data_IF_525927587406
#
_entry.id   IF_525927587406
#
_cell.length_a   1.000
_cell.length_b   1.000
_cell.length_c   1.000
_cell.angle_alpha   90.00
_cell.angle_beta   90.00
_cell.angle_gamma   90.00
#
_symmetry.space_group_name_H-M   'P 1'
#
loop_
_entity.id
_entity.type
_entity.pdbx_description
1 polymer ?
#
# COMPACT_ATOMS: atom_id res chain seq x y z
N UNK A 1 13.18 11.90 8.90
CA UNK A 1 12.84 11.40 7.61
C UNK A 1 12.40 9.75 7.74
N UNK A 2 11.56 9.50 7.07
CA UNK A 2 10.79 7.92 7.21
C UNK A 2 12.16 6.94 7.45
N UNK A 3 11.92 6.12 8.61
CA UNK A 3 13.05 4.93 8.67
C UNK A 3 12.76 4.19 7.33
N UNK A 4 14.38 3.53 6.81
CA UNK A 4 14.78 3.10 5.24
C UNK A 4 14.04 1.70 5.34
N UNK A 5 13.57 1.11 4.61
CA UNK A 5 12.89 -0.14 4.50
C UNK A 5 13.80 -1.27 4.60
N UNK A 6 14.77 -0.98 4.80
CA UNK A 6 15.80 -1.68 5.00
C UNK A 6 15.90 -2.47 6.87
N UNK A 7 14.67 -1.37 7.37
CA UNK A 7 14.72 -1.67 8.88
C UNK A 7 13.02 -2.06 9.65
N UNK A 8 12.21 -2.88 8.77
CA UNK A 8 11.36 -3.07 8.27
C UNK A 8 11.82 -4.43 9.54
N UNK A 9 10.39 -4.32 10.41
CA UNK A 9 10.78 -5.49 11.03
C UNK A 9 9.81 -7.00 10.83
N UNK A 10 10.07 -8.11 10.35
CA UNK A 10 9.40 -9.12 9.99
C UNK A 10 7.95 -9.14 11.13
N UNK A 11 6.83 -9.27 10.28
CA UNK A 11 5.33 -9.44 11.33
C UNK A 11 5.32 -10.59 12.32
N UNK A 12 4.82 -10.24 13.08
CA UNK A 12 4.76 -11.43 14.59
C UNK A 12 3.99 -12.77 13.29
N UNK A 13 4.05 -13.97 13.70
CA UNK A 13 3.69 -15.12 12.91
C UNK A 13 3.36 -16.13 14.32
N UNK A 14 2.31 -16.50 14.21
CA UNK A 14 1.93 -17.55 15.25
C UNK A 14 2.54 -19.19 15.20
N UNK A 15 2.80 -19.23 13.63
CA UNK A 15 3.27 -20.80 13.33
C UNK A 15 4.75 -20.80 12.76
N UNK A 16 5.92 -20.31 12.88
CA UNK A 16 6.93 -20.28 12.12
C UNK A 16 7.25 -21.37 11.32
N UNK A 17 6.88 -22.32 11.78
CA UNK A 17 7.34 -23.71 11.58
C UNK A 17 6.46 -24.08 10.06
N UNK A 18 5.36 -23.89 10.17
CA UNK A 18 4.48 -24.40 9.05
C UNK A 18 4.94 -23.62 7.89
N UNK A 19 4.55 -24.30 6.51
CA UNK A 19 4.38 -24.34 5.24
C UNK A 19 4.28 -22.26 5.09
N UNK A 20 2.77 -22.08 5.48
CA UNK A 20 1.89 -21.39 4.62
C UNK A 20 1.47 -21.69 3.56
N UNK A 21 0.78 -22.88 3.48
CA UNK A 21 0.12 -23.28 2.00
C UNK A 21 -1.20 -22.57 1.30
N UNK A 22 -1.85 -22.41 0.37
CA UNK A 22 -2.72 -21.98 -0.39
C UNK A 22 -4.06 -22.66 0.19
N UNK A 23 -3.86 -23.94 0.63
CA UNK A 23 -4.92 -24.65 1.25
C UNK A 23 -4.97 -24.09 2.82
N UNK A 24 -4.28 -23.65 3.73
CA UNK A 24 -4.65 -23.14 4.84
C UNK A 24 -4.66 -21.74 5.10
N UNK A 25 -5.12 -21.01 3.80
CA UNK A 25 -5.50 -19.86 4.06
C UNK A 25 -7.55 -19.67 4.76
N UNK A 26 -7.80 -18.82 5.06
CA UNK A 26 -8.52 -18.41 5.75
C UNK A 26 -9.25 -16.68 5.06
N UNK A 27 -10.48 -16.46 5.01
CA UNK A 27 -10.67 -15.46 4.55
C UNK A 27 -11.72 -14.86 5.99
N UNK A 28 -11.58 -13.88 6.34
CA UNK A 28 -12.34 -12.70 7.01
C UNK A 28 -12.60 -11.46 6.71
N UNK A 29 -14.35 -11.31 6.51
CA UNK A 29 -14.85 -10.18 5.68
C UNK A 29 -15.32 -9.30 6.78
N UNK A 30 -15.31 -8.01 6.92
CA UNK A 30 -15.97 -6.99 7.26
C UNK A 30 -16.56 -5.88 6.46
N UNK A 31 -17.26 -5.24 7.42
CA UNK A 31 -18.64 -4.57 6.15
C UNK A 31 -19.15 -3.38 7.09
N UNK A 32 -18.73 -2.08 6.43
CA UNK A 32 -19.78 -0.56 7.00
C UNK A 32 -20.75 -0.99 6.12
N UNK A 33 -21.85 0.01 7.13
CA UNK A 33 -23.53 -0.02 6.53
C UNK A 33 -23.34 1.36 5.64
N UNK A 34 -24.21 1.50 4.70
CA UNK A 34 -24.35 2.34 3.51
C UNK A 34 -23.80 3.67 4.17
N UNK A 35 -24.65 4.22 5.14
CA UNK A 35 -24.11 5.58 5.82
C UNK A 35 -22.92 5.60 6.14
N UNK A 36 -22.77 4.93 6.65
CA UNK A 36 -20.49 5.01 6.85
C UNK A 36 -20.18 4.73 5.37
N UNK A 37 -20.18 3.89 4.67
CA UNK A 37 -19.72 3.65 3.31
C UNK A 37 -20.03 5.35 2.57
N UNK A 38 -21.46 5.71 3.00
CA UNK A 38 -21.28 6.92 2.13
C UNK A 38 -20.54 7.80 2.14
N UNK A 39 -20.61 8.30 3.72
CA UNK A 39 -19.40 9.01 4.56
C UNK A 39 -18.11 9.00 4.64
N UNK A 40 -17.52 7.90 4.22
CA UNK A 40 -15.94 7.19 3.73
C UNK A 40 -16.14 7.60 2.14
N UNK A 41 -17.02 7.65 0.93
CA UNK A 41 -16.72 7.63 -0.19
C UNK A 41 -16.85 8.99 -0.44
N UNK A 42 -18.12 10.12 -0.11
CA UNK A 42 -18.07 11.31 -0.18
C UNK A 42 -17.69 12.61 0.68
N UNK A 43 -17.32 12.29 2.13
CA UNK A 43 -17.52 13.46 3.13
C UNK A 43 -16.03 13.49 3.48
N UNK A 44 -15.23 12.66 4.08
CA UNK A 44 -13.88 12.55 4.14
C UNK A 44 -12.96 12.86 3.15
N UNK A 45 -13.51 12.75 1.69
CA UNK A 45 -12.52 13.37 0.16
C UNK A 45 -13.12 14.61 0.25
N UNK A 46 -14.14 15.25 0.56
CA UNK A 46 -14.30 16.83 0.49
C UNK A 46 -13.98 17.37 1.58
N UNK A 47 -14.03 17.04 2.73
CA UNK A 47 -12.92 17.32 4.16
C UNK A 47 -11.63 17.74 3.96
N UNK A 48 -10.88 16.49 3.60
CA UNK A 48 -8.90 16.45 3.52
C UNK A 48 -8.91 16.67 1.99
N UNK A 49 -9.83 16.55 0.98
CA UNK A 49 -8.96 16.62 -0.29
C UNK A 49 -8.22 14.83 -0.11
N UNK A 50 -8.85 13.74 -0.04
CA UNK A 50 -8.14 12.91 0.02
C UNK A 50 -8.72 11.99 -0.97
N UNK A 51 -7.86 10.68 -1.36
CA UNK A 51 -8.74 9.74 -2.41
C UNK A 51 -8.72 8.40 -1.43
N UNK A 52 -9.67 7.47 -1.53
CA UNK A 52 -10.19 6.64 -1.04
C UNK A 52 -9.24 5.70 -0.20
N UNK A 53 -8.42 5.42 -1.30
CA UNK A 53 -6.86 4.95 -1.20
C UNK A 53 -6.04 5.34 0.11
N UNK A 54 -6.03 6.62 0.25
CA UNK A 54 -5.65 7.47 1.33
C UNK A 54 -6.41 6.77 2.37
N UNK A 55 -7.47 6.92 2.60
CA UNK A 55 -8.19 6.72 3.99
C UNK A 55 -8.10 4.88 3.89
N UNK A 56 -8.34 4.69 3.54
CA UNK A 56 -8.17 2.44 3.83
C UNK A 56 -6.58 2.79 4.24
N UNK A 57 -5.62 2.96 3.50
CA UNK A 57 -4.29 2.72 3.79
C UNK A 57 -4.00 3.69 5.13
N UNK A 58 -4.73 4.53 5.52
CA UNK A 58 -4.22 5.35 7.13
C UNK A 58 -5.22 4.02 8.42
N UNK A 59 -5.85 3.58 8.00
CA UNK A 59 -6.61 2.49 8.82
C UNK A 59 -5.62 1.37 8.84
N UNK A 60 -5.26 0.79 7.46
CA UNK A 60 -4.66 -0.27 7.38
C UNK A 60 -3.80 0.37 8.51
N UNK A 61 -2.52 1.17 8.27
CA UNK A 61 -1.48 1.58 8.94
C UNK A 61 -1.86 1.54 10.55
N UNK A 62 -3.06 2.18 11.37
CA UNK A 62 -2.71 2.09 12.31
C UNK A 62 -3.63 1.05 12.84
N UNK A 63 -4.23 0.06 12.13
CA UNK A 63 -4.57 -1.02 12.61
C UNK A 63 -3.12 -1.86 13.29
N UNK A 64 -2.60 -1.87 11.57
CA UNK A 64 -1.18 -3.10 12.39
C UNK A 64 -0.63 -2.36 13.28
N UNK A 65 -0.42 -0.61 13.55
CA UNK A 65 0.61 0.01 14.73
C UNK A 65 -0.11 -0.47 15.91
N UNK A 66 -1.61 -0.83 16.33
CA UNK A 66 -1.78 -0.90 17.22
C UNK A 66 -1.69 -2.67 17.87
N UNK A 67 -1.43 -3.30 16.42
CA UNK A 67 -1.65 -4.76 17.09
C UNK A 67 0.34 -5.15 16.90
N UNK A 68 1.18 -4.28 16.08
CA UNK A 68 2.49 -4.76 16.48
C UNK A 68 3.60 -3.66 17.31
N UNK A 69 2.30 -2.62 17.99
CA UNK A 69 3.06 -1.82 18.37
C UNK A 69 4.01 -0.86 17.91
N UNK A 70 3.98 -0.99 16.37
CA UNK A 70 5.23 0.05 15.51
C UNK A 70 4.62 0.43 14.31
N UNK A 71 4.73 2.48 14.83
CA UNK A 71 4.29 3.08 13.68
C UNK A 71 4.15 3.23 12.38
N UNK A 72 4.56 2.04 12.25
CA UNK A 72 4.77 1.91 10.57
C UNK A 72 4.86 0.22 10.34
N UNK A 73 4.52 0.35 8.53
CA UNK A 73 3.95 -0.46 7.87
C UNK A 73 4.24 -0.36 6.08
N UNK A 74 5.35 -1.71 5.85
CA UNK A 74 5.94 -2.33 4.60
C UNK A 74 4.71 -3.11 4.12
N UNK A 75 3.86 -1.98 3.16
CA UNK A 75 2.86 -2.77 2.10
C UNK A 75 3.19 -2.64 0.70
N UNK A 76 2.69 -3.77 -0.07
CA UNK A 76 2.62 -3.37 -1.26
C UNK A 76 1.34 -3.65 -2.01
N UNK A 77 1.40 -1.84 -2.74
CA UNK A 77 0.29 -1.51 -2.85
C UNK A 77 -0.37 -1.97 -4.78
N UNK A 78 -1.37 -2.07 -4.79
CA UNK A 78 -1.92 -2.13 -6.27
C UNK A 78 -2.20 -0.92 -6.87
N UNK A 79 -1.85 -0.65 -7.90
CA UNK A 79 -2.04 0.65 -9.01
C UNK A 79 -3.00 0.28 -10.15
N UNK A 80 -3.61 0.72 -10.79
CA UNK A 80 -4.29 0.08 -12.14
C UNK A 80 -3.05 0.47 -13.33
N UNK A 81 -2.04 0.71 -12.88
CA UNK A 81 -1.07 0.59 -14.29
C UNK A 81 -1.50 0.99 -15.38
N UNK A 82 -2.25 2.15 -15.28
CA UNK A 82 -2.55 2.67 -16.61
C UNK A 82 -2.61 4.48 -16.86
N UNK A 83 -1.58 4.46 -15.85
CA UNK A 83 -0.80 5.81 -16.02
C UNK A 83 -0.32 5.94 -17.12
N UNK A 84 -0.35 7.52 -17.76
CA UNK A 84 0.43 7.92 -18.44
C UNK A 84 1.61 8.20 -19.46
N UNK A 85 2.17 7.17 -18.95
CA UNK A 85 3.97 6.77 -18.85
C UNK A 85 5.05 6.86 -20.14
N UNK A 86 4.09 6.81 -21.47
CA UNK A 86 4.37 6.79 -22.66
C UNK A 86 3.58 7.81 -23.45
N UNK A 87 4.50 8.58 -23.58
CA UNK A 87 3.89 9.88 -25.15
C UNK A 87 2.79 8.57 -25.88
N UNK A 88 1.61 9.33 -26.22
CA UNK A 88 0.65 8.47 -27.15
C UNK A 88 0.36 7.15 -26.94
N UNK A 89 0.71 6.53 -25.64
CA UNK A 89 0.24 5.34 -25.19
C UNK A 89 -1.10 5.24 -24.56
N UNK A 90 -2.48 5.22 -25.00
CA UNK A 90 -3.58 5.15 -24.50
C UNK A 90 -4.01 3.46 -24.30
N UNK A 91 -4.03 3.29 -22.86
CA UNK A 91 -4.31 2.12 -22.37
C UNK A 91 -6.20 2.09 -21.99
N UNK A 92 -6.70 3.17 -22.16
CA UNK A 92 -7.74 3.09 -21.28
C UNK A 92 -8.98 2.52 -21.68
N UNK A 93 -8.86 1.58 -22.84
CA UNK A 93 -9.44 0.48 -23.64
C UNK A 93 -9.26 -0.72 -23.54
N UNK A 94 -8.17 -1.16 -23.37
CA UNK A 94 -7.76 -2.21 -23.75
C UNK A 94 -7.35 -3.16 -22.44
N UNK A 95 -8.07 -4.20 -22.45
CA UNK A 95 -7.65 -5.72 -21.85
C UNK A 95 -6.52 -6.22 -21.51
N UNK A 96 -6.17 -6.77 -20.49
CA UNK A 96 -4.66 -6.89 -19.74
C UNK A 96 -4.17 -6.93 -18.85
N UNK A 97 -3.55 -7.33 -18.04
CA UNK A 97 -3.10 -7.69 -17.06
C UNK A 97 -2.16 -6.38 -16.98
N UNK A 98 -2.59 -5.59 -16.03
CA UNK A 98 -2.05 -3.97 -16.14
C UNK A 98 -1.59 -3.90 -14.66
N UNK A 99 -1.99 -4.36 -14.15
CA UNK A 99 -1.13 -3.67 -12.33
C UNK A 99 -0.48 -3.67 -11.95
N UNK A 100 0.32 -2.71 -11.29
CA UNK A 100 1.34 -2.36 -11.10
C UNK A 100 1.07 -2.60 -9.34
N UNK A 101 2.39 -3.43 -8.91
CA UNK A 101 2.56 -3.62 -7.91
C UNK A 101 3.34 -2.86 -7.32
N UNK A 102 3.57 -2.19 -6.00
CA UNK A 102 4.83 -1.75 -5.53
C UNK A 102 4.43 -1.32 -4.24
N UNK A 103 5.94 -1.63 -3.28
CA UNK A 103 6.19 -1.63 -1.84
C UNK A 103 5.86 0.05 -1.21
N UNK A 104 5.45 0.04 -0.41
CA UNK A 104 5.72 1.55 -0.61
C UNK A 104 5.58 1.31 1.63
N UNK A 105 6.77 1.66 2.18
CA UNK A 105 6.72 1.89 3.84
C UNK A 105 5.63 3.40 4.23
N UNK A 106 4.97 2.72 4.65
CA UNK A 106 3.94 3.95 5.54
C UNK A 106 4.53 4.15 7.14
N UNK A 107 4.36 5.24 7.27
CA UNK A 107 4.47 5.35 8.79
C UNK A 107 3.79 6.34 8.94
N UNK A 108 3.33 6.80 10.69
CA UNK A 108 2.66 7.61 11.63
C UNK A 108 3.78 8.60 12.00
N UNK A 109 4.57 7.71 12.33
CA UNK A 109 6.08 8.58 13.19
C UNK A 109 5.58 8.33 14.24
N UNK A 110 4.69 7.89 15.41
CA UNK A 110 4.35 7.60 16.91
C UNK A 110 2.73 7.05 16.26
N UNK A 111 2.77 6.13 17.66
CA UNK A 111 1.33 5.50 18.23
C UNK A 111 0.21 6.48 18.38
N UNK A 112 -1.05 6.48 17.87
CA UNK A 112 -2.13 7.36 18.69
C UNK A 112 -2.24 8.87 18.19
N UNK A 113 -1.70 9.08 16.79
CA UNK A 113 -1.71 10.33 16.06
C UNK A 113 -2.99 10.55 15.70
N UNK A 114 -3.84 11.59 16.65
CA UNK A 114 -5.13 12.25 15.98
C UNK A 114 -5.38 11.53 14.35
N UNK A 115 -6.78 11.40 14.26
CA UNK A 115 -7.19 11.02 13.17
C UNK A 115 -6.72 11.38 12.10
N UNK A 116 -7.01 13.17 11.95
CA UNK A 116 -7.10 14.12 11.13
C UNK A 116 -5.33 13.84 10.47
N UNK A 117 -4.44 13.82 11.62
CA UNK A 117 -2.55 13.84 11.51
C UNK A 117 -2.50 13.16 10.98
N UNK A 118 -2.82 11.51 11.53
CA UNK A 118 -2.65 10.18 10.62
C UNK A 118 -2.99 10.15 9.39
N UNK A 119 -4.29 10.09 8.60
CA UNK A 119 -4.46 10.75 7.39
C UNK A 119 -3.45 12.01 6.61
N UNK A 120 -3.26 12.70 7.11
CA UNK A 120 -2.71 13.75 6.34
C UNK A 120 -0.94 13.05 5.86
N UNK A 121 -0.56 12.39 7.54
CA UNK A 121 0.86 11.78 7.21
C UNK A 121 0.75 10.78 6.04
N UNK A 122 -0.51 10.06 6.17
CA UNK A 122 0.00 8.72 5.11
C UNK A 122 -0.26 9.27 3.56
N UNK A 123 -1.42 9.93 3.13
CA UNK A 123 -1.54 11.05 1.92
C UNK A 123 -0.70 11.70 1.61
N UNK A 124 0.54 12.32 2.26
CA UNK A 124 1.39 12.72 1.70
C UNK A 124 2.68 12.27 1.40
N UNK A 125 2.63 10.82 2.15
CA UNK A 125 3.84 9.85 1.63
C UNK A 125 3.17 8.96 0.40
N UNK A 126 1.70 8.90 0.26
CA UNK A 126 1.26 8.22 -0.78
C UNK A 126 1.54 9.02 -2.32
N UNK A 127 0.96 10.35 -2.13
CA UNK A 127 1.30 11.60 -3.26
C UNK A 127 3.04 11.39 -3.24
N UNK A 128 3.76 11.23 -2.62
CA UNK A 128 5.43 11.60 -2.83
C UNK A 128 5.65 10.21 -4.36
N UNK A 129 4.81 9.32 -4.25
CA UNK A 129 5.01 7.99 -4.98
C UNK A 129 5.06 8.70 -6.38
N UNK A 130 5.90 8.38 -7.12
CA UNK A 130 5.78 8.98 -8.89
C UNK A 130 5.34 7.75 -9.51
N UNK A 131 4.52 8.35 -10.45
CA UNK A 131 3.56 7.72 -11.29
C UNK A 131 2.81 6.51 -10.93
N UNK A 132 2.04 6.18 -9.89
CA UNK A 132 1.49 5.10 -9.47
C UNK A 132 2.71 4.09 -8.88
N UNK A 133 3.44 4.51 -8.41
CA UNK A 133 4.52 2.91 -8.40
C UNK A 133 5.16 2.03 -9.55
N UNK A 134 4.96 2.63 -10.71
CA UNK A 134 5.03 1.50 -11.89
C UNK A 134 6.85 1.66 -12.15
N UNK A 135 6.87 2.40 -12.21
CA UNK A 135 8.59 2.74 -12.44
C UNK A 135 9.48 1.30 -11.21
N UNK A 136 8.41 0.99 -10.29
CA UNK A 136 9.14 0.01 -9.11
C UNK A 136 9.49 -1.58 -10.05
N UNK A 137 8.33 -1.63 -10.51
CA UNK A 137 7.89 -3.09 -11.37
C UNK A 137 8.91 -3.05 -12.54
N UNK A 138 9.08 -1.92 -13.37
CA UNK A 138 10.09 -1.88 -14.47
C UNK A 138 11.81 -2.25 -13.81
N UNK A 139 11.97 -1.37 -13.13
CA UNK A 139 13.21 -1.14 -12.38
C UNK A 139 13.56 -2.72 -12.00
N UNK A 140 12.88 -3.62 -11.49
CA UNK A 140 13.13 -4.54 -10.58
C UNK A 140 13.12 -6.05 -11.34
N UNK A 141 12.47 -6.04 -12.26
CA UNK A 141 11.84 -6.77 -12.98
C UNK A 141 12.82 -7.23 -14.85
N UNK A 142 12.22 -6.02 -15.20
CA UNK A 142 12.55 -5.71 -16.36
C UNK A 142 14.01 -4.84 -17.24
N UNK A 143 14.54 -3.86 -16.12
CA UNK A 143 15.19 -2.89 -16.56
C UNK A 143 16.88 -3.76 -16.31
N UNK A 144 17.08 -4.96 -15.41
CA UNK A 144 18.26 -5.51 -15.25
C UNK A 144 19.52 -4.74 -14.54
N UNK A 145 20.58 -5.67 -14.11
CA UNK A 145 21.54 -4.83 -13.58
C UNK A 145 21.17 -4.47 -12.25
N UNK A 146 22.29 -3.49 -11.92
CA UNK A 146 22.70 -2.72 -10.60
C UNK A 146 21.55 -2.36 -10.16
N UNK A 147 20.13 -1.74 -10.59
CA UNK A 147 19.02 -1.16 -10.23
C UNK A 147 18.15 -2.43 -9.93
N UNK A 148 17.98 -3.40 -10.37
CA UNK A 148 17.43 -4.32 -10.42
C UNK A 148 17.94 -5.57 -8.97
N UNK A 149 19.39 -5.89 -8.89
CA UNK A 149 19.80 -6.17 -7.42
C UNK A 149 19.56 -5.40 -6.41
N UNK A 150 19.72 -4.36 -7.00
CA UNK A 150 19.15 -3.40 -5.00
C UNK A 150 18.11 -3.52 -4.51
N UNK A 151 17.30 -3.30 -5.80
CA UNK A 151 15.78 -3.58 -5.14
C UNK A 151 15.21 -5.18 -4.99
N UNK A 152 15.91 -6.26 -5.33
CA UNK A 152 15.75 -7.10 -5.26
C UNK A 152 16.14 -7.36 -3.96
N UNK A 153 17.40 -7.11 -3.14
CA UNK A 153 17.78 -6.91 -1.87
C UNK A 153 17.37 -6.43 -0.62
N UNK A 154 16.45 -5.77 -0.88
CA UNK A 154 15.54 -4.90 -0.24
C UNK A 154 14.32 -5.98 0.21
N UNK A 155 13.85 -5.59 1.69
CA UNK A 155 12.71 -6.99 2.44
C UNK A 155 11.69 -6.78 1.42
N UNK A 156 10.57 -7.57 1.37
CA UNK A 156 9.66 -8.13 0.44
C UNK A 156 8.86 -7.58 1.51
N UNK A 157 7.45 -7.42 1.24
CA UNK A 157 6.55 -6.48 2.07
C UNK A 157 5.70 -7.96 2.44
N UNK A 158 4.97 -8.28 3.65
CA UNK A 158 4.20 -9.66 3.94
C UNK A 158 2.88 -9.07 4.23
N UNK A 159 2.60 -7.85 3.71
CA UNK A 159 0.86 -7.32 3.46
C UNK A 159 0.64 -6.85 2.34
N UNK A 160 -0.14 -7.14 1.50
CA UNK A 160 -0.78 -6.49 0.09
C UNK A 160 -2.42 -5.98 0.68
N UNK A 161 -2.24 -5.04 -0.58
CA UNK A 161 -3.54 -3.86 -0.48
C UNK A 161 -3.70 -3.84 -1.49
N UNK A 162 -5.13 -4.02 -1.69
CA UNK A 162 -5.97 -3.38 -3.14
C UNK A 162 -7.00 -3.06 -3.07
N UNK A 163 -7.36 -1.97 -3.88
CA UNK A 163 -9.12 -1.24 -3.49
C UNK A 163 -9.53 -1.43 -5.41
N UNK A 164 -10.56 -2.19 -5.27
CA UNK A 164 -11.30 -2.34 -6.46
C UNK A 164 -11.85 -1.36 -7.33
N UNK A 165 -12.15 -0.37 -7.02
CA UNK A 165 -12.73 0.83 -7.23
C UNK A 165 -14.32 0.71 -6.84
#
# INVERSE_FOLDING_TARGET
>A
PPPPRRSVRPLPVDRPDEPGTVASTRALDAELDAEETRALLEEVPAAYHTRIQDVLATALVQAFAGWTGTPSLLVDLEGHGRDEIFDGADASRTVGWLTAVYPVLLTLGRIDLPPGESLRAIKEQLRAVPQGGIGYGLLRHVAGGEAAERLQSLPAAQVAFNYLG
#
